data_IF_619679345840
#
_entry.id   IF_619679345840
#
_cell.length_a   1.000
_cell.length_b   1.000
_cell.length_c   1.000
_cell.angle_alpha   90.00
_cell.angle_beta   90.00
_cell.angle_gamma   90.00
#
_symmetry.space_group_name_H-M   'P 1'
#
loop_
_entity.id
_entity.type
_entity.pdbx_description
1 polymer ?
#
# COMPACT_ATOMS: atom_id res chain seq x y z
N UNK A 1 -2.12 14.52 -10.26
CA UNK A 1 -3.10 13.66 -10.35
C UNK A 1 -3.37 14.52 -12.12
N UNK A 2 -3.26 15.48 -12.77
CA UNK A 2 -3.84 15.81 -14.01
C UNK A 2 -2.97 14.74 -15.15
N UNK A 3 -1.36 14.88 -15.14
CA UNK A 3 -0.73 14.29 -15.85
C UNK A 3 -0.95 12.47 -15.58
N UNK A 4 -1.12 11.95 -14.59
CA UNK A 4 -1.63 10.97 -14.01
C UNK A 4 -2.77 10.30 -15.30
N UNK A 5 -3.76 11.33 -15.16
CA UNK A 5 -4.77 10.89 -15.92
C UNK A 5 -4.40 10.94 -18.22
N UNK A 6 -3.88 12.12 -17.85
CA UNK A 6 -3.04 12.07 -19.33
C UNK A 6 -2.82 10.73 -19.96
N UNK A 7 -1.87 10.39 -19.16
CA UNK A 7 -0.76 9.34 -19.60
C UNK A 7 -1.96 8.24 -19.28
N UNK A 8 -3.01 8.14 -17.99
CA UNK A 8 -3.71 7.06 -18.31
C UNK A 8 -4.99 6.72 -19.54
N UNK A 9 -5.25 7.82 -19.70
CA UNK A 9 -6.11 7.99 -21.21
C UNK A 9 -5.30 8.06 -22.07
N UNK A 10 -4.11 8.09 -22.55
CA UNK A 10 -3.27 8.06 -23.96
C UNK A 10 -2.91 6.30 -23.85
N UNK A 11 -2.57 5.94 -22.46
CA UNK A 11 -2.39 4.17 -22.48
C UNK A 11 -3.41 3.28 -22.10
N UNK A 12 -4.82 3.97 -22.26
CA UNK A 12 -5.98 2.81 -21.43
C UNK A 12 -5.97 1.43 -22.53
N UNK A 13 -5.94 1.56 -23.64
CA UNK A 13 -5.97 0.72 -24.75
C UNK A 13 -5.01 -0.59 -25.33
N UNK A 14 -3.38 0.51 -24.51
CA UNK A 14 -2.28 -0.68 -24.53
C UNK A 14 -2.35 -2.31 -23.90
N UNK A 15 -2.90 -2.97 -23.64
CA UNK A 15 -2.59 -4.34 -23.10
C UNK A 15 -1.77 -4.86 -22.74
N UNK A 16 -0.51 -4.34 -22.75
CA UNK A 16 0.61 -4.59 -22.12
C UNK A 16 1.16 -3.43 -21.28
N UNK A 17 -0.02 -2.52 -20.56
CA UNK A 17 0.28 -0.96 -19.62
C UNK A 17 -0.73 -2.06 -18.75
N UNK A 18 -0.22 -2.73 -17.96
CA UNK A 18 -1.04 -3.00 -16.67
C UNK A 18 -0.89 -2.44 -15.23
N UNK A 19 -0.36 -1.35 -14.98
CA UNK A 19 -0.10 -0.61 -13.67
C UNK A 19 0.04 0.49 -14.31
N UNK A 20 0.35 1.49 -13.14
CA UNK A 20 0.64 2.66 -13.23
C UNK A 20 1.47 2.98 -11.49
N UNK A 21 2.77 3.24 -11.81
CA UNK A 21 3.58 3.11 -10.75
C UNK A 21 3.54 4.73 -10.35
N UNK A 22 2.78 4.97 -9.13
CA UNK A 22 2.35 6.56 -8.70
C UNK A 22 3.45 7.51 -8.71
N UNK A 23 4.68 7.04 -8.27
CA UNK A 23 6.13 8.01 -7.62
C UNK A 23 6.50 7.45 -7.35
N UNK A 24 8.17 6.91 -7.90
CA UNK A 24 9.46 6.44 -7.71
C UNK A 24 9.98 7.02 -6.30
N UNK A 25 10.28 6.38 -5.47
CA UNK A 25 11.35 6.44 -4.26
C UNK A 25 10.83 7.93 -3.59
N UNK A 26 9.66 7.85 -2.40
CA UNK A 26 8.87 9.00 -2.18
C UNK A 26 9.74 9.07 -1.16
N UNK A 27 10.34 10.44 -1.09
CA UNK A 27 11.43 10.81 0.11
C UNK A 27 11.43 12.33 0.17
N UNK A 28 12.54 12.20 1.61
CA UNK A 28 12.61 14.18 1.68
C UNK A 28 13.29 14.68 0.32
N UNK A 29 12.85 15.58 0.20
CA UNK A 29 12.69 17.07 -0.85
C UNK A 29 13.23 18.25 -0.28
N UNK A 30 13.17 19.22 -1.10
CA UNK A 30 13.29 20.17 -0.78
C UNK A 30 12.32 21.07 -0.78
N UNK A 31 11.59 21.97 0.04
CA UNK A 31 10.31 22.81 0.38
C UNK A 31 10.35 24.19 -0.63
N UNK A 32 9.81 23.61 -1.96
CA UNK A 32 10.27 24.26 -3.34
C UNK A 32 11.52 25.09 -3.50
N UNK A 33 11.68 26.24 -3.48
CA UNK A 33 13.38 26.51 -3.98
C UNK A 33 13.79 26.90 -2.88
N UNK A 34 13.89 26.33 -1.61
CA UNK A 34 14.26 27.10 -0.41
C UNK A 34 15.34 25.85 0.22
N UNK A 35 16.27 26.03 1.06
CA UNK A 35 16.67 25.03 1.51
C UNK A 35 15.94 23.63 2.81
N UNK A 36 14.59 24.19 3.23
CA UNK A 36 13.73 23.54 4.65
C UNK A 36 13.58 22.34 3.52
N UNK A 37 13.53 21.16 4.46
CA UNK A 37 13.47 19.81 3.87
C UNK A 37 12.09 19.68 4.08
N UNK A 38 10.95 19.35 3.33
CA UNK A 38 9.60 18.91 3.19
C UNK A 38 9.84 17.32 3.20
N UNK A 39 9.51 16.86 4.16
CA UNK A 39 9.33 15.08 4.49
C UNK A 39 8.03 14.45 4.53
N UNK A 40 7.93 13.81 3.56
CA UNK A 40 6.91 12.90 3.25
C UNK A 40 6.56 11.77 4.95
N UNK A 41 5.24 11.83 5.20
CA UNK A 41 4.76 10.96 6.10
C UNK A 41 3.56 9.85 5.68
N UNK A 42 3.28 8.98 6.55
CA UNK A 42 2.01 8.11 6.24
C UNK A 42 0.86 7.67 6.82
N UNK A 43 -0.21 8.80 6.98
CA UNK A 43 -1.41 9.01 7.68
C UNK A 43 -1.66 10.05 8.59
N UNK A 44 -0.47 10.75 8.61
CA UNK A 44 -0.78 12.05 9.38
C UNK A 44 -1.92 13.29 9.01
N UNK A 45 -2.56 12.83 7.91
CA UNK A 45 -3.73 13.97 7.00
C UNK A 45 -3.21 15.20 6.54
N UNK A 46 -1.96 15.17 6.88
CA UNK A 46 -1.94 16.79 6.23
C UNK A 46 -0.98 16.43 4.51
N UNK A 47 -0.54 17.87 4.00
CA UNK A 47 -0.27 18.14 2.47
C UNK A 47 1.05 17.08 2.04
N UNK A 48 1.18 16.18 3.28
CA UNK A 48 2.59 15.60 3.33
C UNK A 48 2.45 13.75 3.20
N UNK A 49 1.14 13.74 3.71
CA UNK A 49 0.17 12.37 3.26
C UNK A 49 0.14 11.75 2.43
N UNK A 50 1.49 10.77 2.03
CA UNK A 50 1.60 9.90 0.64
C UNK A 50 0.60 9.26 0.69
N UNK A 51 -0.02 7.99 1.95
CA UNK A 51 -0.92 7.28 1.76
C UNK A 51 -2.66 8.08 1.05
N UNK A 52 -2.52 9.17 1.81
CA UNK A 52 -4.05 9.68 1.34
C UNK A 52 -3.51 10.57 -0.67
N UNK A 53 -2.53 10.91 -0.53
CA UNK A 53 -2.23 11.45 -1.88
C UNK A 53 -2.14 10.20 -2.96
N UNK A 54 -1.61 8.78 -2.49
CA UNK A 54 -1.59 7.97 -3.50
C UNK A 54 -3.28 7.56 -3.76
N UNK A 55 -3.99 7.29 -2.61
CA UNK A 55 -5.30 7.14 -2.64
C UNK A 55 -6.07 8.28 -3.59
N UNK A 56 -6.15 9.17 -3.51
CA UNK A 56 -6.49 10.50 -4.31
C UNK A 56 -5.89 9.82 -5.98
N UNK A 57 -4.73 9.96 -5.80
CA UNK A 57 -4.15 9.56 -7.55
C UNK A 57 -4.59 8.50 -8.00
N UNK A 58 -5.21 7.16 -7.48
CA UNK A 58 -5.26 6.05 -7.86
C UNK A 58 -6.80 5.93 -8.30
N UNK A 59 -7.73 6.63 -7.24
CA UNK A 59 -9.06 6.31 -7.30
C UNK A 59 -8.69 7.38 -8.89
N UNK A 60 -8.41 8.56 -8.82
CA UNK A 60 -8.63 9.58 -10.36
C UNK A 60 -7.83 8.51 -11.73
N UNK A 61 -7.47 7.65 -11.34
CA UNK A 61 -6.63 6.97 -12.68
C UNK A 61 -7.77 5.81 -12.47
N UNK A 62 -8.27 5.10 -11.97
CA UNK A 62 -9.40 3.88 -11.90
C UNK A 62 -10.83 4.43 -12.47
N UNK A 63 -11.29 5.60 -11.62
CA UNK A 63 -12.13 6.28 -12.71
C UNK A 63 -12.09 6.83 -14.31
N UNK A 64 -10.65 6.81 -14.71
CA UNK A 64 -10.66 7.11 -16.32
C UNK A 64 -10.14 5.30 -16.65
N UNK A 65 -9.93 4.33 -15.83
CA UNK A 65 -9.41 2.70 -16.25
C UNK A 65 -9.14 2.24 -15.18
N UNK A 66 -10.60 1.30 -15.26
CA UNK A 66 -10.72 0.61 -14.02
C UNK A 66 -10.06 -0.86 -14.13
N UNK A 67 -9.32 -1.00 -15.00
CA UNK A 67 -8.89 -2.38 -15.16
C UNK A 67 -7.12 -2.19 -15.02
N UNK A 68 -6.60 -1.35 -14.64
CA UNK A 68 -5.42 -0.92 -14.47
C UNK A 68 -4.69 -1.21 -12.74
N UNK A 69 -3.86 -1.65 -12.36
CA UNK A 69 -3.11 -1.36 -11.39
C UNK A 69 -2.93 -0.22 -10.85
N UNK A 70 -2.72 -0.30 -9.45
CA UNK A 70 -2.23 1.00 -8.93
C UNK A 70 -1.18 1.02 -7.97
N UNK A 71 0.45 0.83 -8.15
CA UNK A 71 1.61 0.47 -7.34
C UNK A 71 1.92 1.93 -6.83
N UNK A 72 2.10 1.27 -5.39
CA UNK A 72 1.76 2.56 -4.12
C UNK A 72 3.36 2.16 -3.42
N UNK A 73 4.48 3.07 -4.09
CA UNK A 73 5.74 2.14 -3.15
C UNK A 73 5.67 3.05 -1.75
N UNK A 74 7.03 2.51 -1.12
CA UNK A 74 6.71 2.85 0.58
C UNK A 74 7.77 4.02 0.79
N UNK A 75 7.72 4.79 1.45
CA UNK A 75 8.56 6.18 1.70
C UNK A 75 10.18 5.60 2.19
N UNK A 76 11.13 5.73 0.96
CA UNK A 76 12.36 5.47 0.92
C UNK A 76 13.25 6.67 1.93
N UNK A 77 12.60 7.62 2.47
CA UNK A 77 13.37 8.56 3.21
C UNK A 77 12.55 9.60 3.84
N UNK A 78 12.26 9.45 5.13
CA UNK A 78 11.76 10.89 5.98
C UNK A 78 12.47 11.41 6.84
N UNK A 79 12.69 12.48 6.81
CA UNK A 79 13.72 13.27 8.24
C UNK A 79 14.53 13.90 7.59
N UNK A 80 15.61 14.80 8.50
CA UNK A 80 16.98 14.83 8.28
C UNK A 80 18.02 13.55 7.50
N UNK A 81 19.17 13.51 8.54
CA UNK A 81 20.03 13.23 8.79
C UNK A 81 19.68 11.99 10.01
N UNK A 82 20.13 10.41 9.60
CA UNK A 82 19.72 9.19 9.91
C UNK A 82 20.42 9.53 11.82
N UNK A 83 20.90 9.88 12.32
CA UNK A 83 20.79 10.33 13.94
C UNK A 83 19.76 11.91 14.03
N UNK A 84 19.30 12.43 13.57
CA UNK A 84 18.63 13.70 13.17
C UNK A 84 17.38 13.64 13.24
N UNK A 85 16.65 12.19 13.18
CA UNK A 85 15.30 11.69 12.77
C UNK A 85 15.21 11.17 11.27
N UNK A 86 15.96 11.10 11.04
CA UNK A 86 16.29 10.32 9.38
C UNK A 86 15.99 9.19 9.82
N UNK A 87 15.08 8.88 8.66
CA UNK A 87 15.02 7.16 8.60
C UNK A 87 14.01 6.88 7.26
N UNK A 88 14.08 5.20 7.57
CA UNK A 88 13.41 4.75 6.14
C UNK A 88 11.57 4.06 6.48
N UNK A 89 10.81 5.04 6.73
CA UNK A 89 9.30 4.16 6.95
C UNK A 89 9.27 2.98 6.03
N UNK A 90 9.50 2.90 5.13
CA UNK A 90 9.26 2.19 4.05
C UNK A 90 7.77 1.96 4.05
N UNK A 91 7.02 1.06 3.71
CA UNK A 91 5.83 0.25 4.29
C UNK A 91 5.27 0.06 5.72
N UNK A 92 6.15 0.34 6.20
CA UNK A 92 5.71 -0.51 7.56
C UNK A 92 4.53 0.46 8.58
N UNK A 93 3.80 1.23 8.12
CA UNK A 93 2.99 2.37 8.35
C UNK A 93 1.39 1.59 7.81
N UNK A 94 1.17 0.51 6.86
CA UNK A 94 0.09 0.09 6.14
C UNK A 94 -0.36 -0.69 7.36
N UNK A 95 0.27 -1.17 8.36
CA UNK A 95 0.09 -1.57 9.31
C UNK A 95 -1.19 -0.49 10.32
N UNK A 96 -0.78 0.48 10.00
CA UNK A 96 -1.37 1.27 10.95
C UNK A 96 -2.40 1.92 9.97
N UNK A 97 -2.20 2.36 9.10
CA UNK A 97 -3.24 2.56 7.57
C UNK A 97 -3.23 1.84 6.34
N UNK A 98 -3.33 0.92 5.74
CA UNK A 98 -3.38 0.45 4.62
C UNK A 98 -4.08 1.62 3.44
N UNK A 99 -3.49 1.78 2.12
CA UNK A 99 -3.89 2.79 1.32
C UNK A 99 -5.18 1.64 0.61
N UNK A 100 -6.57 2.30 0.63
CA UNK A 100 -7.88 1.81 0.51
C UNK A 100 -8.40 2.46 -1.58
N UNK A 101 -8.34 1.56 -2.03
CA UNK A 101 -8.97 2.20 -3.62
C UNK A 101 -10.98 2.20 -4.02
N UNK A 102 -11.36 2.95 -4.36
CA UNK A 102 -12.98 2.81 -4.61
C UNK A 102 -13.24 1.70 -5.54
N UNK A 103 -11.92 0.95 -6.48
CA UNK A 103 -12.18 0.03 -6.96
C UNK A 103 -11.45 -1.34 -6.42
N UNK A 104 -12.08 -2.00 -5.83
CA UNK A 104 -11.51 -3.64 -5.49
C UNK A 104 -10.69 -4.08 -6.02
N UNK A 105 -9.24 -4.81 -5.42
CA UNK A 105 -8.48 -5.71 -6.10
C UNK A 105 -7.67 -5.17 -7.21
N UNK A 106 -7.01 -3.70 -6.94
CA UNK A 106 -6.45 -2.78 -8.20
C UNK A 106 -5.25 -2.01 -7.24
N UNK A 107 -4.86 -2.85 -6.09
CA UNK A 107 -3.78 -1.93 -5.47
C UNK A 107 -2.45 -3.33 -5.22
N UNK A 108 -1.40 -2.80 -5.54
CA UNK A 108 -0.35 -3.42 -5.47
C UNK A 108 0.95 -2.39 -4.19
N UNK A 109 1.20 -3.06 -3.56
CA UNK A 109 2.55 -2.38 -2.86
C UNK A 109 3.85 -2.58 -3.79
N UNK A 110 4.80 -1.34 -3.39
CA UNK A 110 6.16 -1.77 -3.89
C UNK A 110 7.11 -1.20 -3.14
N UNK A 111 8.11 -2.23 -3.04
CA UNK A 111 9.53 -2.08 -2.03
C UNK A 111 10.76 -1.90 -2.95
N UNK A 112 11.71 -0.92 -2.76
CA UNK A 112 12.72 -0.56 -2.98
C UNK A 112 13.86 -0.96 -1.90
N UNK A 113 14.87 -2.13 -2.25
CA UNK A 113 16.21 -2.62 -1.67
C UNK A 113 17.47 -2.53 -2.30
N UNK A 114 18.36 -1.88 -1.24
CA UNK A 114 19.81 -1.98 -1.90
C UNK A 114 20.98 -2.33 -0.71
N UNK A 115 21.55 -3.31 -1.15
CA UNK A 115 22.71 -3.34 -0.33
C UNK A 115 23.01 -2.44 0.88
N UNK A 116 23.17 -1.15 -0.32
CA UNK A 116 24.42 0.33 0.54
C UNK A 116 23.07 1.18 1.75
N UNK A 117 22.04 1.14 1.61
CA UNK A 117 20.81 1.64 2.41
C UNK A 117 20.85 0.47 3.37
N UNK A 118 20.31 1.09 4.22
CA UNK A 118 19.82 0.86 5.45
C UNK A 118 18.29 1.51 6.50
N UNK A 119 17.24 1.00 6.87
CA UNK A 119 16.33 1.64 8.18
C UNK A 119 16.84 2.62 8.35
N UNK A 120 17.71 3.33 8.96
CA UNK A 120 18.40 4.61 9.21
C UNK A 120 19.61 4.90 8.82
N UNK A 121 20.00 4.13 7.69
CA UNK A 121 21.24 5.12 7.10
C UNK A 121 20.69 4.88 5.43
N UNK A 122 21.16 6.49 5.33
CA UNK A 122 20.80 6.74 3.78
C UNK A 122 21.51 6.31 2.65
N UNK A 123 22.54 5.61 2.55
CA UNK A 123 23.53 5.21 1.43
C UNK A 123 24.83 6.29 1.52
N UNK A 124 25.06 7.00 2.86
CA UNK A 124 26.50 7.54 2.76
C UNK A 124 26.45 7.89 4.42
N UNK A 125 27.67 6.66 4.52
CA UNK A 125 28.89 6.69 5.68
C UNK A 125 28.50 8.37 6.41
N UNK A 126 29.04 8.79 5.79
CA UNK A 126 29.47 10.16 6.21
C UNK A 126 28.25 11.21 6.95
N UNK A 127 26.94 11.12 6.68
CA UNK A 127 25.28 11.35 6.76
C UNK A 127 24.55 11.00 7.94
N UNK A 128 25.12 9.19 7.51
CA UNK A 128 24.62 8.02 8.71
C UNK A 128 25.06 7.44 9.48
N UNK A 129 26.34 8.08 10.18
CA UNK A 129 26.85 8.87 11.66
C UNK A 129 26.41 6.84 12.56
N UNK A 130 27.08 5.97 11.44
CA UNK A 130 27.75 4.79 12.23
C UNK A 130 26.37 3.69 12.26
N UNK A 131 25.49 4.28 11.55
CA UNK A 131 24.02 3.61 11.29
C UNK A 131 24.56 2.36 10.02
N UNK A 132 23.87 0.98 10.37
CA UNK A 132 24.13 -0.01 9.56
C UNK A 132 23.66 -0.11 8.57
N UNK A 133 23.98 -0.79 7.33
CA UNK A 133 23.47 -0.98 5.70
C UNK A 133 22.62 -2.21 5.96
N UNK A 134 21.64 -2.55 5.35
CA UNK A 134 20.80 -3.90 5.06
C UNK A 134 21.89 -4.82 4.66
N UNK A 135 23.53 -5.10 3.90
CA UNK A 135 24.44 -5.64 4.05
C UNK A 135 25.44 -6.19 4.72
N UNK A 136 25.19 -5.02 6.22
CA UNK A 136 25.82 -5.23 7.69
C UNK A 136 25.07 -6.07 8.19
N UNK A 137 24.09 -6.68 7.85
CA UNK A 137 23.03 -7.47 8.64
C UNK A 137 23.33 -8.86 8.77
N UNK A 138 23.43 -9.94 9.86
CA UNK A 138 23.17 -10.88 9.61
C UNK A 138 21.80 -11.76 9.02
N UNK A 139 21.87 -13.03 8.52
CA UNK A 139 20.79 -12.97 7.96
C UNK A 139 19.50 -13.44 8.72
N UNK A 140 19.27 -13.39 10.30
CA UNK A 140 18.20 -13.41 10.82
C UNK A 140 17.33 -12.00 10.93
N UNK A 141 18.16 -10.86 11.08
CA UNK A 141 18.26 -9.95 11.71
C UNK A 141 17.56 -9.14 10.16
N UNK A 142 18.66 -9.31 8.84
CA UNK A 142 17.76 -8.67 7.42
C UNK A 142 16.13 -9.70 7.46
N UNK A 143 16.43 -11.36 7.46
CA UNK A 143 14.98 -11.28 7.32
C UNK A 143 13.67 -10.94 7.88
N UNK A 144 13.89 -10.52 9.63
CA UNK A 144 13.08 -9.81 10.48
C UNK A 144 13.21 -8.61 9.98
N UNK A 145 14.17 -7.95 9.67
CA UNK A 145 13.61 -6.51 9.27
C UNK A 145 13.02 -6.17 7.92
N UNK A 146 13.35 -7.14 7.05
CA UNK A 146 12.58 -6.88 5.78
C UNK A 146 11.07 -7.71 5.89
N UNK A 147 10.79 -8.26 6.27
CA UNK A 147 9.38 -9.11 6.63
C UNK A 147 8.50 -7.81 7.99
N UNK A 148 9.20 -7.09 8.72
CA UNK A 148 9.09 -5.43 9.36
C UNK A 148 8.63 -4.34 8.62
N UNK A 149 9.40 -3.76 7.57
CA UNK A 149 9.66 -3.41 6.13
C UNK A 149 8.49 -3.19 5.48
N UNK A 150 8.18 -4.42 5.04
CA UNK A 150 7.08 -4.74 3.34
C UNK A 150 6.72 -5.98 3.81
N UNK A 151 7.54 -7.17 4.00
CA UNK A 151 7.20 -8.23 3.49
C UNK A 151 5.69 -9.05 4.24
N UNK A 152 5.59 -8.40 5.68
CA UNK A 152 4.03 -8.55 6.40
C UNK A 152 2.89 -8.15 5.20
N UNK A 153 3.04 -7.78 4.27
CA UNK A 153 1.50 -7.25 3.47
C UNK A 153 1.16 -8.33 2.83
N UNK A 154 1.80 -9.36 2.31
CA UNK A 154 2.07 -10.29 1.78
C UNK A 154 1.10 -11.78 2.45
N UNK A 155 0.61 -11.37 3.72
CA UNK A 155 -0.31 -12.30 4.68
C UNK A 155 -1.58 -12.17 4.06
N UNK A 156 -2.59 -13.19 4.12
CA UNK A 156 -3.76 -13.25 3.74
C UNK A 156 -4.78 -13.05 4.79
N UNK A 157 -5.89 -12.61 4.52
CA UNK A 157 -7.09 -11.94 5.53
C UNK A 157 -6.53 -10.99 6.68
N UNK A 158 -5.83 -10.02 6.09
CA UNK A 158 -5.74 -8.79 6.91
C UNK A 158 -6.55 -7.84 6.25
N UNK A 159 -6.85 -6.13 6.57
CA UNK A 159 -7.27 -5.35 6.31
C UNK A 159 -6.30 -4.71 5.36
N UNK A 160 -4.94 -4.97 5.78
CA UNK A 160 -3.85 -4.20 4.75
C UNK A 160 -3.06 -5.36 3.25
N UNK A 161 -4.25 -6.33 3.62
CA UNK A 161 -3.14 -7.28 2.60
C UNK A 161 -3.76 -6.75 1.28
N UNK A 162 -2.35 -6.93 0.62
CA UNK A 162 -2.10 -7.10 -1.07
C UNK A 162 -0.54 -7.50 -1.70
N UNK A 163 -0.78 -7.75 -2.84
CA UNK A 163 0.43 -7.77 -3.70
C UNK A 163 1.65 -7.22 -3.53
N UNK A 164 2.67 -7.48 -3.17
CA UNK A 164 3.83 -6.59 -3.10
C UNK A 164 4.91 -7.12 -4.36
N UNK A 165 5.32 -6.35 -4.68
CA UNK A 165 6.55 -6.28 -5.95
C UNK A 165 7.70 -5.47 -4.96
N UNK A 166 8.87 -6.61 -5.39
CA UNK A 166 10.14 -5.69 -4.80
C UNK A 166 10.17 -5.16 -6.42
N UNK A 167 10.10 -3.98 -6.60
CA UNK A 167 10.07 -3.00 -7.93
C UNK A 167 11.44 -2.60 -7.87
N UNK A 168 12.22 -2.71 -7.38
CA UNK A 168 13.64 -1.79 -7.55
C UNK A 168 14.66 -2.72 -6.44
N UNK A 169 15.49 -2.87 -7.17
CA UNK A 169 16.83 -3.74 -6.50
C UNK A 169 17.82 -4.54 -7.21
N UNK A 170 19.09 -4.25 -7.05
CA UNK A 170 20.11 -4.29 -7.72
C UNK A 170 21.71 -4.29 -7.12
N UNK A 171 22.39 -5.26 -7.72
CA UNK A 171 24.00 -4.83 -7.03
C UNK A 171 24.61 -5.15 -8.51
N UNK A 172 25.84 -3.98 -7.94
CA UNK A 172 27.18 -3.83 -9.12
C UNK A 172 27.63 -5.21 -9.09
N UNK A 173 28.22 -5.23 -10.50
CA UNK A 173 28.27 -6.92 -10.86
C UNK A 173 30.20 -6.59 -10.47
N UNK A 174 31.02 -5.44 -10.79
CA UNK A 174 32.57 -5.63 -10.75
C UNK A 174 33.07 -5.74 -9.00
N UNK A 175 32.78 -4.54 -8.22
CA UNK A 175 33.13 -4.39 -7.24
C UNK A 175 32.22 -4.65 -6.04
N UNK A 176 31.36 -5.26 -6.34
CA UNK A 176 30.45 -5.86 -5.06
C UNK A 176 31.28 -6.57 -3.87
N UNK A 177 30.93 -5.86 -3.07
CA UNK A 177 32.00 -6.49 -1.54
C UNK A 177 31.09 -7.76 -1.49
N UNK A 178 31.76 -8.77 -0.16
CA UNK A 178 31.24 -10.05 0.53
C UNK A 178 29.99 -9.94 0.75
N UNK A 179 29.88 -8.74 1.55
CA UNK A 179 28.55 -8.59 2.34
C UNK A 179 27.42 -8.05 1.34
N UNK A 180 28.05 -7.24 0.29
CA UNK A 180 27.11 -7.23 -0.69
C UNK A 180 26.25 -8.32 -1.21
N UNK A 181 27.39 -9.09 -2.10
CA UNK A 181 27.05 -10.56 -2.55
C UNK A 181 25.93 -11.17 -1.89
N UNK A 182 26.52 -11.66 -0.54
CA UNK A 182 25.66 -11.79 0.43
C UNK A 182 24.12 -11.19 0.58
N UNK A 183 24.07 -9.98 0.92
CA UNK A 183 23.07 -9.57 1.16
C UNK A 183 22.26 -9.55 -0.47
N UNK A 184 22.47 -9.55 -1.55
CA UNK A 184 21.61 -10.29 -2.88
C UNK A 184 21.57 -11.64 -2.87
N UNK A 185 22.30 -12.19 -2.29
CA UNK A 185 21.44 -14.01 -2.08
C UNK A 185 20.64 -13.90 -1.61
N UNK A 186 20.78 -13.49 -0.39
CA UNK A 186 19.57 -13.29 1.00
C UNK A 186 18.47 -12.90 0.48
N UNK A 187 17.85 -11.61 -0.24
CA UNK A 187 17.48 -10.59 -1.08
C UNK A 187 16.44 -11.71 -1.55
N UNK A 188 17.56 -12.37 -2.50
CA UNK A 188 16.48 -13.14 -4.13
C UNK A 188 15.74 -14.11 -3.46
N UNK A 189 17.01 -14.97 -1.92
CA UNK A 189 16.52 -16.19 -1.63
C UNK A 189 14.78 -16.09 -0.62
N UNK A 190 14.95 -14.88 -0.21
CA UNK A 190 13.77 -13.88 0.05
C UNK A 190 12.42 -13.87 -0.51
N UNK A 191 12.79 -13.53 -1.79
CA UNK A 191 11.89 -13.20 -2.77
C UNK A 191 11.05 -14.66 -3.57
N UNK A 192 12.09 -15.48 -3.84
CA UNK A 192 12.07 -16.90 -4.40
C UNK A 192 11.43 -17.86 -3.24
N UNK A 193 11.07 -17.77 -1.77
CA UNK A 193 11.03 -18.54 -0.64
C UNK A 193 9.28 -17.98 -0.76
N UNK A 194 8.94 -16.53 -0.50
CA UNK A 194 7.73 -16.47 -0.47
C UNK A 194 6.98 -16.01 -1.70
N UNK A 195 7.80 -16.19 -3.16
CA UNK A 195 7.18 -16.13 -4.54
C UNK A 195 6.86 -14.75 -4.60
N UNK A 196 7.64 -13.58 -4.01
CA UNK A 196 7.50 -12.18 -4.38
C UNK A 196 7.61 -11.87 -6.29
N UNK A 197 7.03 -11.12 -6.78
CA UNK A 197 7.24 -10.81 -7.96
C UNK A 197 8.58 -9.38 -7.33
N UNK A 198 9.14 -9.23 -9.06
CA UNK A 198 10.16 -8.29 -9.17
C UNK A 198 10.55 -7.71 -10.52
N UNK A 199 11.07 -6.83 -9.98
CA UNK A 199 11.57 -5.55 -11.68
C UNK A 199 13.42 -5.46 -10.81
N UNK A 200 14.20 -6.21 -11.57
CA UNK A 200 15.10 -5.70 -11.42
C UNK A 200 16.00 -4.52 -11.66
N UNK A 201 16.74 -3.94 -11.30
CA UNK A 201 17.31 -2.71 -11.39
C UNK A 201 19.29 -3.04 -11.81
N UNK A 202 19.36 -2.60 -13.34
CA UNK A 202 18.47 -2.20 -14.36
C UNK A 202 19.17 -3.01 -15.49
N UNK A 203 18.83 -3.06 -16.39
CA UNK A 203 18.64 -3.91 -17.98
C UNK A 203 19.52 -3.01 -18.18
N UNK A 204 19.87 -1.94 -18.24
CA UNK A 204 20.59 -0.85 -18.93
C UNK A 204 22.39 -1.15 -19.31
N UNK A 205 23.16 -1.12 -19.71
CA UNK A 205 24.42 -1.34 -19.58
C UNK A 205 25.33 -0.68 -18.88
N UNK A 206 24.97 -0.53 -17.31
CA UNK A 206 25.91 -0.18 -16.37
C UNK A 206 26.65 -1.63 -15.47
N UNK A 207 27.34 -0.35 -14.25
CA UNK A 207 27.64 -1.12 -13.26
C UNK A 207 26.56 -2.12 -12.48
N UNK A 208 25.23 -2.05 -12.27
CA UNK A 208 24.88 -2.56 -11.72
C UNK A 208 23.65 -3.28 -12.98
N UNK A 209 23.79 -3.16 -14.27
CA UNK A 209 23.06 -3.40 -15.84
C UNK A 209 23.52 -5.06 -15.75
N UNK A 210 22.31 -5.62 -16.35
CA UNK A 210 22.38 -7.11 -17.04
C UNK A 210 22.48 -6.92 -18.59
N UNK A 211 22.77 -5.92 -18.82
CA UNK A 211 23.24 -5.89 -20.44
C UNK A 211 24.29 -5.36 -20.42
N UNK A 212 25.28 -6.07 -21.53
CA UNK A 212 26.25 -5.79 -22.03
C UNK A 212 26.73 -3.99 -22.47
N UNK A 213 27.45 -3.94 -22.90
CA UNK A 213 27.83 -2.13 -23.66
C UNK A 213 27.15 -2.59 -25.24
N UNK A 214 26.69 -3.31 -25.56
CA UNK A 214 26.04 -3.19 -26.77
C UNK A 214 25.20 -3.28 -27.07
N UNK A 215 24.27 -3.05 -25.75
CA UNK A 215 22.93 -3.48 -25.77
C UNK A 215 21.92 -4.46 -26.19
N UNK A 216 22.35 -5.46 -26.74
CA UNK A 216 22.50 -6.75 -26.77
C UNK A 216 22.09 -8.36 -26.26
N UNK A 217 23.67 -8.52 -25.66
CA UNK A 217 24.40 -9.65 -25.04
C UNK A 217 23.55 -9.16 -23.69
N UNK A 218 22.89 -10.04 -22.75
CA UNK A 218 23.04 -10.47 -21.62
C UNK A 218 24.40 -10.81 -20.66
N UNK A 219 24.88 -10.24 -19.68
CA UNK A 219 25.82 -10.15 -19.29
C UNK A 219 25.72 -11.74 -18.44
N UNK A 220 26.38 -12.29 -18.38
CA UNK A 220 27.13 -13.65 -17.61
C UNK A 220 28.08 -13.60 -16.75
N UNK A 221 27.71 -13.29 -15.20
CA UNK A 221 28.82 -13.05 -14.22
C UNK A 221 28.23 -13.81 -12.94
N UNK A 222 28.80 -13.90 -11.52
CA UNK A 222 28.70 -14.21 -10.36
C UNK A 222 27.17 -13.99 -9.90
N UNK A 223 25.90 -12.91 -10.37
CA UNK A 223 24.75 -12.95 -10.26
C UNK A 223 23.97 -13.90 -11.01
N UNK A 224 24.42 -14.18 -12.32
CA UNK A 224 23.87 -15.60 -12.64
C UNK A 224 23.00 -16.25 -12.47
N UNK A 225 23.86 -17.45 -11.35
CA UNK A 225 22.42 -18.49 -10.60
C UNK A 225 21.62 -17.93 -9.67
N UNK A 226 21.55 -16.79 -9.25
CA UNK A 226 20.75 -16.14 -8.03
C UNK A 226 19.40 -15.48 -9.57
N UNK A 227 19.94 -14.92 -10.68
CA UNK A 227 18.83 -14.39 -11.31
C UNK A 227 17.62 -15.34 -12.25
N UNK A 228 18.81 -16.79 -12.23
CA UNK A 228 17.95 -17.65 -12.93
C UNK A 228 17.47 -18.31 -11.78
N UNK A 229 17.71 -18.35 -10.13
CA UNK A 229 16.33 -18.39 -9.71
C UNK A 229 15.49 -17.91 -9.46
N UNK A 230 15.70 -16.34 -9.11
CA UNK A 230 14.54 -15.39 -9.25
C UNK A 230 13.44 -15.96 -10.97
N UNK A 231 13.69 -16.10 -11.98
CA UNK A 231 12.79 -16.53 -12.76
C UNK A 231 12.37 -17.98 -13.06
N UNK A 232 13.19 -18.72 -11.34
CA UNK A 232 12.15 -20.23 -11.63
C UNK A 232 11.05 -19.96 -10.18
N UNK A 233 10.58 -18.62 -10.30
CA UNK A 233 9.56 -18.60 -9.10
C UNK A 233 8.18 -18.81 -10.23
N UNK A 234 7.37 -19.60 -9.60
CA UNK A 234 5.79 -19.83 -10.20
C UNK A 234 4.94 -19.58 -9.24
N UNK A 235 4.31 -18.27 -9.67
CA UNK A 235 2.98 -17.88 -9.18
C UNK A 235 2.21 -19.27 -8.46
N UNK A 236 1.30 -19.25 -7.76
CA UNK A 236 0.37 -20.07 -6.77
C UNK A 236 -0.77 -19.61 -7.96
N UNK A 237 -1.33 -20.48 -8.39
CA UNK A 237 -3.13 -20.84 -8.76
C UNK A 237 -3.78 -19.50 -7.99
N UNK A 238 -4.31 -18.76 -9.19
CA UNK A 238 -5.46 -17.49 -8.72
C UNK A 238 -6.51 -18.09 -7.91
N UNK A 239 -6.22 -17.91 -6.64
CA UNK A 239 -7.59 -17.90 -5.81
C UNK A 239 -7.70 -16.71 -5.50
N UNK A 240 -8.90 -16.34 -5.42
CA UNK A 240 -10.26 -15.80 -4.97
C UNK A 240 -10.02 -16.28 -3.22
N UNK A 241 -9.13 -15.03 -2.84
CA UNK A 241 -8.66 -14.87 -1.36
C UNK A 241 -10.36 -13.80 -0.79
N UNK A 242 -10.54 -14.14 0.89
CA UNK A 242 -11.55 -12.84 1.37
C UNK A 242 -10.89 -11.88 1.29
N UNK A 243 -11.27 -10.79 1.18
CA UNK A 243 -10.89 -9.44 0.79
C UNK A 243 -11.36 -8.48 2.71
N UNK A 244 -10.11 -7.80 3.19
CA UNK A 244 -10.53 -7.22 4.03
C UNK A 244 -10.37 -5.77 3.96
N UNK A 245 -10.59 -4.70 4.29
CA UNK A 245 -10.74 -3.28 4.06
C UNK A 245 -10.68 -2.32 4.90
N UNK A 246 -10.09 -1.52 5.50
CA UNK A 246 -10.80 -0.39 6.39
C UNK A 246 -11.38 0.59 5.95
N UNK A 247 -12.28 1.32 6.76
CA UNK A 247 -12.74 2.58 6.25
C UNK A 247 -12.37 3.43 7.56
N UNK A 248 -12.44 4.79 7.63
CA UNK A 248 -11.88 5.81 8.80
C UNK A 248 -12.35 7.24 8.36
N UNK A 249 -13.26 7.57 9.55
CA UNK A 249 -13.74 8.69 10.00
C UNK A 249 -12.87 9.59 10.17
N UNK A 250 -11.49 9.80 10.40
CA UNK A 250 -10.19 10.53 11.26
C UNK A 250 -10.42 11.72 10.88
N UNK A 251 -10.56 11.73 9.62
CA UNK A 251 -10.09 13.39 9.50
C UNK A 251 -11.51 13.93 8.37
N UNK A 252 -12.16 12.98 8.09
CA UNK A 252 -13.58 13.27 7.18
C UNK A 252 -14.30 12.48 6.68
N UNK A 253 -14.99 11.96 5.45
CA UNK A 253 -15.53 11.17 4.48
C UNK A 253 -14.11 9.96 4.21
N UNK A 254 -14.97 8.58 4.58
CA UNK A 254 -13.84 8.21 3.35
C UNK A 254 -14.73 6.70 2.87
N UNK A 255 -15.34 6.68 1.73
CA UNK A 255 -15.75 5.81 1.02
C UNK A 255 -15.33 5.31 -0.43
N UNK A 256 -15.48 3.84 -0.24
CA UNK A 256 -14.80 2.69 -0.94
C UNK A 256 -15.65 2.54 -2.30
N UNK A 257 -16.92 3.64 -1.93
CA UNK A 257 -17.35 3.27 -3.26
C UNK A 257 -17.95 4.82 -3.78
N UNK A 258 -18.36 4.73 -5.29
CA UNK A 258 -18.68 5.58 -5.60
C UNK A 258 -20.16 6.15 -6.16
N UNK A 259 -20.93 5.08 -5.16
CA UNK A 259 -22.62 5.10 -4.85
C UNK A 259 -23.42 5.74 -4.53
N UNK A 260 -22.40 6.38 -2.85
CA UNK A 260 -23.06 6.92 -1.93
C UNK A 260 -22.05 7.92 -1.57
N UNK A 261 -22.37 9.22 -1.63
CA UNK A 261 -20.76 10.18 -1.68
C UNK A 261 -21.84 10.51 -0.44
N UNK A 262 -23.01 10.94 0.03
CA UNK A 262 -23.64 12.38 0.64
C UNK A 262 -24.64 11.05 1.63
N UNK A 263 -24.86 10.27 1.95
CA UNK A 263 -25.95 9.33 2.59
C UNK A 263 -26.54 10.00 3.43
N UNK A 264 -25.82 10.79 4.71
CA UNK A 264 -26.15 11.51 5.76
C UNK A 264 -25.81 12.74 6.10
N UNK A 265 -26.31 13.82 5.21
CA UNK A 265 -25.63 15.23 5.44
C UNK A 265 -24.93 15.64 6.78
N UNK A 266 -23.89 16.31 7.17
CA UNK A 266 -24.00 16.74 7.98
C UNK A 266 -22.99 16.00 9.05
N UNK A 267 -23.05 14.75 8.60
CA UNK A 267 -21.85 14.02 9.19
C UNK A 267 -20.80 13.70 8.61
N UNK A 268 -19.63 13.13 8.96
CA UNK A 268 -18.54 12.02 8.42
C UNK A 268 -19.29 10.92 8.17
N UNK A 269 -19.09 9.90 7.27
CA UNK A 269 -19.03 8.97 6.74
C UNK A 269 -18.19 7.89 5.63
N UNK A 270 -18.52 7.00 6.50
CA UNK A 270 -17.51 5.48 6.11
C UNK A 270 -18.31 4.52 5.05
N UNK A 271 -18.07 4.20 4.38
CA UNK A 271 -18.86 3.48 2.95
C UNK A 271 -18.17 2.19 2.57
N UNK A 272 -18.27 0.98 2.76
CA UNK A 272 -17.54 -0.02 2.31
C UNK A 272 -17.37 -0.60 0.75
N UNK A 273 -16.43 -0.99 0.50
CA UNK A 273 -16.56 -1.38 -1.29
C UNK A 273 -18.17 -2.14 -2.01
N UNK A 274 -18.08 -1.71 -2.76
CA UNK A 274 -19.26 -2.58 -3.95
C UNK A 274 -19.07 -4.22 -3.79
N UNK A 275 -20.18 -4.61 -2.88
CA UNK A 275 -20.37 -6.25 -2.64
C UNK A 275 -19.14 -6.56 -1.79
N UNK A 276 -18.58 -5.29 -0.45
CA UNK A 276 -18.46 -5.83 0.66
C UNK A 276 -19.73 -5.33 2.05
N UNK A 277 -19.25 -5.93 3.06
CA UNK A 277 -20.59 -5.52 4.08
C UNK A 277 -19.27 -4.98 4.95
N UNK A 278 -19.92 -3.97 6.12
CA UNK A 278 -19.54 -3.64 7.35
C UNK A 278 -19.65 -4.60 8.31
N UNK A 279 -18.40 -4.95 9.25
CA UNK A 279 -18.47 -6.54 10.43
C UNK A 279 -18.23 -6.31 11.69
N UNK A 280 -17.72 -5.00 11.85
CA UNK A 280 -16.79 -4.39 13.05
C UNK A 280 -16.69 -2.77 12.69
N UNK A 281 -16.79 -2.35 14.08
CA UNK A 281 -16.41 -1.22 14.21
C UNK A 281 -15.30 -0.99 15.64
N UNK A 282 -14.29 0.08 15.37
CA UNK A 282 -13.41 -0.17 16.71
C UNK A 282 -13.63 1.77 16.90
N UNK A 283 -13.36 1.93 18.56
CA UNK A 283 -13.18 2.88 19.36
C UNK A 283 -12.47 4.61 19.06
N UNK A 284 -12.00 3.86 17.64
CA UNK A 284 -11.47 4.88 16.69
C UNK A 284 -11.43 5.77 15.58
N UNK A 285 -13.05 5.25 15.62
CA UNK A 285 -13.55 5.21 14.46
C UNK A 285 -13.58 4.76 12.90
N UNK A 286 -12.81 3.73 13.09
CA UNK A 286 -12.15 2.71 12.06
C UNK A 286 -13.92 1.49 11.91
N UNK A 287 -14.01 1.17 10.39
CA UNK A 287 -15.29 0.25 10.14
C UNK A 287 -14.22 -1.14 9.76
N UNK A 288 -14.31 -2.30 9.63
CA UNK A 288 -14.23 -3.46 8.99
C UNK A 288 -15.00 -4.06 8.08
N UNK A 289 -14.70 -3.59 6.95
CA UNK A 289 -14.95 -3.91 5.29
C UNK A 289 -14.94 -5.55 5.03
N UNK A 290 -16.00 -6.70 4.75
CA UNK A 290 -15.44 -7.86 4.24
C UNK A 290 -16.50 -8.16 2.99
N UNK A 291 -15.51 -8.93 2.01
CA UNK A 291 -16.48 -10.05 1.35
C UNK A 291 -16.51 -11.85 1.68
N UNK A 292 -16.69 -11.88 2.33
CA UNK A 292 -16.43 -12.87 3.48
C UNK A 292 -18.08 -13.34 3.81
N UNK A 293 -18.21 -14.65 3.26
CA UNK A 293 -20.14 -14.88 3.43
C UNK A 293 -20.65 -14.54 2.46
N UNK A 294 -21.90 -14.37 2.45
CA UNK A 294 -23.30 -14.78 1.19
C UNK A 294 -22.43 -13.24 0.23
N UNK A 295 -22.87 -13.41 -0.68
CA UNK A 295 -22.87 -12.42 -1.84
C UNK A 295 -23.95 -11.61 -1.55
N UNK A 296 -23.61 -9.89 -1.86
CA UNK A 296 -24.38 -8.89 -1.22
C UNK A 296 -24.42 -8.12 -2.75
N UNK A 297 -26.00 -8.05 -3.08
CA UNK A 297 -26.49 -7.87 -4.13
C UNK A 297 -26.58 -6.33 -3.83
N UNK A 298 -25.36 -5.04 -4.10
CA UNK A 298 -25.37 -3.94 -4.40
C UNK A 298 -26.32 -3.14 -5.34
N UNK A 299 -26.96 -3.84 -5.70
CA UNK A 299 -28.23 -3.35 -6.63
C UNK A 299 -29.36 -3.17 -5.77
N UNK A 300 -29.73 -3.25 -4.85
CA UNK A 300 -30.97 -3.23 -3.93
C UNK A 300 -31.36 -2.64 -3.26
N UNK A 301 -31.96 -2.00 -2.50
CA UNK A 301 -32.48 -0.32 -2.13
C UNK A 301 -31.90 -0.20 -0.53
N UNK A 302 -31.21 0.71 -0.31
CA UNK A 302 -30.59 1.31 0.63
C UNK A 302 -31.45 1.73 1.96
N UNK A 303 -31.12 1.95 3.09
CA UNK A 303 -31.88 2.54 4.29
C UNK A 303 -30.45 3.11 4.98
N UNK A 304 -31.43 4.31 5.44
CA UNK A 304 -30.16 4.78 6.55
C UNK A 304 -30.84 4.84 7.69
N UNK A 305 -30.23 4.61 8.35
CA UNK A 305 -31.39 4.38 10.24
C UNK A 305 -29.95 5.14 10.94
N UNK A 306 -30.92 6.69 11.36
CA UNK A 306 -29.92 7.54 12.12
C UNK A 306 -30.70 8.26 13.19
N UNK A 307 -30.51 8.99 13.89
CA UNK A 307 -31.27 10.50 14.09
C UNK A 307 -32.15 9.65 15.21
N UNK A 308 -32.03 8.58 16.32
CA UNK A 308 -33.00 8.11 17.46
C UNK A 308 -33.64 7.40 17.18
N UNK A 309 -33.52 6.60 15.74
CA UNK A 309 -34.22 5.32 15.20
C UNK A 309 -33.30 3.86 15.86
N UNK A 310 -33.68 3.35 16.96
CA UNK A 310 -33.30 2.58 17.69
C UNK A 310 -33.78 1.24 17.08
N UNK A 311 -33.27 0.16 18.15
CA UNK A 311 -33.04 -1.07 17.46
C UNK A 311 -34.20 -1.33 18.61
N UNK A 312 -35.49 -2.29 18.36
CA UNK A 312 -36.33 -2.64 18.70
C UNK A 312 -36.65 -3.18 20.78
N UNK A 313 -35.38 -3.85 20.70
CA UNK A 313 -34.94 -4.18 21.82
C UNK A 313 -33.82 -3.28 22.56
N UNK A 314 -33.75 -2.55 24.35
CA UNK A 314 -32.65 -2.13 24.46
C UNK A 314 -31.91 -3.73 25.48
N UNK A 315 -31.01 -3.85 24.92
CA UNK A 315 -29.85 -4.68 25.12
C UNK A 315 -28.44 -4.39 25.39
N UNK A 316 -28.68 -2.57 26.07
CA UNK A 316 -26.92 -1.65 26.28
C UNK A 316 -27.89 -0.97 27.29
N UNK A 317 -28.30 -0.67 28.00
CA UNK A 317 -28.98 0.21 28.48
C UNK A 317 -27.98 1.53 29.00
N UNK A 318 -28.25 2.81 28.51
CA UNK A 318 -27.37 3.85 29.07
C UNK A 318 -26.72 4.27 27.44
N UNK A 319 -26.96 3.13 26.42
CA UNK A 319 -26.19 3.50 24.90
C UNK A 319 -27.31 4.07 24.16
N UNK A 320 -27.17 4.42 22.67
CA UNK A 320 -27.43 4.39 21.52
C UNK A 320 -27.39 3.26 21.03
N UNK A 321 -28.23 2.76 20.12
CA UNK A 321 -28.02 2.20 19.05
C UNK A 321 -28.66 1.41 17.74
N UNK A 322 -27.78 1.36 16.27
CA UNK A 322 -28.38 1.20 15.57
C UNK A 322 -28.63 0.33 14.47
N UNK A 323 -29.11 -0.28 14.01
CA UNK A 323 -29.34 -2.04 13.69
C UNK A 323 -30.24 -1.48 12.43
N UNK A 324 -29.26 -2.38 11.32
CA UNK A 324 -30.00 -2.31 10.00
C UNK A 324 -31.69 -3.00 10.11
N UNK A 325 -32.33 -2.82 9.33
CA UNK A 325 -33.82 -3.59 9.40
C UNK A 325 -33.34 -5.22 8.89
N UNK A 326 -34.48 -5.88 9.69
CA UNK A 326 -33.90 -7.23 8.53
C UNK A 326 -33.90 -7.55 7.43
N UNK A 327 -33.46 -8.57 7.07
CA UNK A 327 -32.70 -8.37 5.64
C UNK A 327 -31.89 -7.89 5.31
N UNK A 328 -30.96 -6.95 5.85
CA UNK A 328 -30.14 -6.09 5.60
C UNK A 328 -28.64 -6.42 6.20
N UNK A 329 -27.75 -5.84 5.74
CA UNK A 329 -26.90 -5.86 5.99
C UNK A 329 -25.85 -4.54 6.20
N UNK A 330 -25.34 -3.95 6.97
CA UNK A 330 -24.61 -2.58 7.07
C UNK A 330 -23.42 -2.60 6.38
N UNK A 331 -23.45 -1.67 5.31
CA UNK A 331 -22.40 -1.52 4.64
C UNK A 331 -21.49 -0.02 4.66
N UNK A 332 -22.25 0.87 5.86
CA UNK A 332 -21.51 1.97 5.87
C UNK A 332 -21.97 2.38 7.43
N UNK A 333 -21.29 3.73 8.10
CA UNK A 333 -21.50 4.38 9.08
C UNK A 333 -20.96 5.42 9.08
N UNK A 334 -21.73 6.21 10.12
CA UNK A 334 -21.08 7.74 10.42
C UNK A 334 -21.06 8.27 11.77
N UNK A 335 -20.13 9.11 11.64
CA UNK A 335 -19.82 10.08 12.92
C UNK A 335 -20.66 11.43 12.98
N UNK A 336 -20.73 11.40 13.93
CA UNK A 336 -21.70 13.10 14.00
C UNK A 336 -20.94 14.16 14.84
N UNK A 337 -21.01 15.27 15.65
CA UNK A 337 -20.48 15.69 16.08
C UNK A 337 -20.17 15.33 17.77
N UNK A 338 -21.12 14.35 18.27
CA UNK A 338 -21.08 13.81 19.62
C UNK A 338 -21.07 12.09 19.44
N UNK A 339 -20.25 11.95 18.31
CA UNK A 339 -19.98 10.60 18.16
C UNK A 339 -20.85 9.69 16.56
N UNK A 340 -20.97 8.49 17.29
CA UNK A 340 -21.69 7.15 16.05
C UNK A 340 -23.06 8.24 15.86
N UNK A 341 -23.59 8.15 14.48
CA UNK A 341 -24.92 8.84 14.30
C UNK A 341 -25.71 8.52 13.48
N UNK A 342 -25.47 7.30 12.77
CA UNK A 342 -26.02 6.54 12.25
C UNK A 342 -25.40 5.16 11.12
N UNK A 343 -26.02 4.36 10.37
CA UNK A 343 -25.86 3.29 9.58
C UNK A 343 -26.30 3.35 8.20
N UNK A 344 -25.86 3.31 7.09
CA UNK A 344 -25.89 2.46 5.85
C UNK A 344 -26.20 1.13 5.71
N UNK A 345 -27.28 0.39 5.33
CA UNK A 345 -27.97 -0.45 5.25
C UNK A 345 -28.29 -0.62 3.76
N UNK A 346 -28.05 -1.92 3.29
CA UNK A 346 -28.22 -2.50 2.18
C UNK A 346 -29.39 -3.82 2.31
N UNK A 347 -30.20 -4.01 1.74
CA UNK A 347 -31.01 -5.50 1.61
C UNK A 347 -30.07 -6.49 1.12
#
# INVERSE_FOLDING_TARGET
VQDWKFLTKRYKNIPAVIAMDLRNEVRTAKWKDTFLPNSPNWGSGDSNDWARAAEHAGNEILDDNPNVLIIVEGINWSGTLGLLGGYRPHLMKVLDRAVQLKVPGRLVYAAHNYAFVGPNHNGDDKTSFGQIRYSDMDEQAFYDQIEAEWGFIFQDEKFYSAPVILSEFGIEKDNASEKGRLWFKRIVHYLVEKKFHFAYWPLNPEAYGLLTDDWQSMRSDWRSDSLQELLSIRPDPVVKKVRYASVTLLSGDHSLTSRFDDWLPGDYKGTCADNTRLIGLSQDNRGLCTDAGEAIDWTASTVTVANEERTHTDWAPGYIKYSCPDDHYAIGFSKGFWGSNGLLCMK
#
